data_IF_320441090995
#
_entry.id   IF_320441090995
#
_cell.length_a   1.000
_cell.length_b   1.000
_cell.length_c   1.000
_cell.angle_alpha   90.00
_cell.angle_beta   90.00
_cell.angle_gamma   90.00
#
_symmetry.space_group_name_H-M   'P 1'
#
loop_
_entity.id
_entity.type
_entity.pdbx_description
1 polymer ?
#
# COMPACT_ATOMS: atom_id res chain seq x y z
N UNK A 1 -7.41 -23.38 -25.13
CA UNK A 1 -7.82 -21.75 -25.27
C UNK A 1 -7.27 -21.51 -26.51
N UNK A 2 -8.36 -21.19 -27.36
CA UNK A 2 -8.00 -20.77 -28.82
C UNK A 2 -7.04 -19.69 -29.31
N UNK A 3 -6.70 -18.88 -27.86
CA UNK A 3 -5.61 -17.73 -28.28
C UNK A 3 -4.20 -18.49 -28.92
N UNK A 4 -4.11 -19.73 -27.97
CA UNK A 4 -2.79 -20.73 -28.17
C UNK A 4 -2.97 -21.28 -29.99
N UNK A 5 -3.68 -21.70 -30.37
CA UNK A 5 -4.08 -22.25 -31.28
C UNK A 5 -3.99 -21.02 -32.85
N UNK A 6 -4.32 -19.87 -32.29
CA UNK A 6 -4.06 -18.73 -32.89
C UNK A 6 -2.78 -17.95 -33.15
N UNK A 7 -2.01 -18.83 -32.38
CA UNK A 7 -0.18 -18.54 -32.78
C UNK A 7 -0.53 -16.76 -31.50
N UNK A 8 -0.88 -16.49 -31.05
CA UNK A 8 -0.99 -15.33 -29.70
C UNK A 8 0.29 -15.77 -28.53
N UNK A 9 1.01 -14.55 -28.73
CA UNK A 9 1.92 -15.59 -27.69
C UNK A 9 1.31 -15.58 -26.41
N UNK A 10 1.99 -16.51 -25.73
CA UNK A 10 1.29 -17.07 -24.38
C UNK A 10 1.56 -16.43 -23.79
N UNK A 11 1.12 -15.31 -22.60
CA UNK A 11 1.16 -14.64 -21.42
C UNK A 11 2.77 -14.90 -20.89
N UNK A 12 3.63 -13.56 -20.73
CA UNK A 12 4.52 -14.00 -20.11
C UNK A 12 4.78 -14.47 -18.67
N UNK A 13 4.78 -15.21 -18.23
CA UNK A 13 4.71 -15.90 -16.95
C UNK A 13 5.51 -15.13 -16.20
N UNK A 14 5.66 -13.71 -15.98
CA UNK A 14 6.19 -13.20 -15.02
C UNK A 14 6.37 -14.05 -14.11
N UNK A 15 7.78 -14.37 -13.44
CA UNK A 15 8.41 -14.98 -12.15
C UNK A 15 8.28 -13.95 -11.34
N UNK A 16 7.61 -13.93 -10.02
CA UNK A 16 7.16 -13.61 -8.87
C UNK A 16 8.86 -12.66 -8.61
N UNK A 17 9.44 -11.72 -7.91
CA UNK A 17 10.98 -11.82 -7.37
C UNK A 17 10.78 -12.64 -6.02
N UNK A 18 11.86 -13.10 -5.28
CA UNK A 18 11.60 -14.23 -4.13
C UNK A 18 11.22 -12.91 -3.04
N UNK A 19 11.85 -11.97 -3.30
CA UNK A 19 12.17 -11.14 -1.88
C UNK A 19 10.95 -10.05 -1.76
N UNK A 20 9.75 -10.52 -2.79
CA UNK A 20 8.18 -9.97 -2.16
C UNK A 20 7.68 -10.26 -0.98
N UNK A 21 6.84 -9.46 -0.69
CA UNK A 21 5.75 -9.74 0.47
C UNK A 21 4.30 -10.40 -0.25
N UNK A 22 4.33 -10.35 -1.14
CA UNK A 22 3.31 -10.95 -2.06
C UNK A 22 2.67 -12.13 -1.52
N UNK A 23 2.04 -13.20 -1.57
CA UNK A 23 2.11 -14.29 -0.86
C UNK A 23 1.64 -15.25 -2.10
N UNK A 24 2.52 -16.80 -2.81
CA UNK A 24 2.29 -17.07 -3.78
C UNK A 24 1.06 -17.18 -4.87
N UNK A 25 -0.01 -17.34 -3.76
CA UNK A 25 -0.94 -17.92 -4.49
C UNK A 25 -2.19 -17.36 -5.62
N UNK A 26 -1.40 -16.17 -6.30
CA UNK A 26 -1.83 -15.46 -7.58
C UNK A 26 -3.10 -14.66 -7.12
N UNK A 27 -3.69 -14.43 -8.65
CA UNK A 27 -5.05 -13.62 -8.21
C UNK A 27 -6.18 -14.46 -8.03
N UNK A 28 -7.09 -14.02 -8.18
CA UNK A 28 -8.59 -14.40 -8.12
C UNK A 28 -9.62 -15.01 -7.09
N UNK A 29 -10.87 -15.09 -6.37
CA UNK A 29 -11.31 -15.13 -5.51
C UNK A 29 -11.02 -16.96 -4.73
N UNK A 30 -10.04 -17.72 -5.65
CA UNK A 30 -9.73 -18.67 -5.28
C UNK A 30 -8.18 -18.24 -4.03
N UNK A 31 -8.01 -17.90 -4.54
CA UNK A 31 -6.53 -17.48 -4.22
C UNK A 31 -6.62 -16.45 -2.49
N UNK A 32 -7.90 -15.56 -2.92
CA UNK A 32 -8.02 -15.12 -1.82
C UNK A 32 -8.28 -15.19 -0.54
N UNK A 33 -9.41 -16.46 -1.10
CA UNK A 33 -9.52 -16.92 0.22
C UNK A 33 -8.72 -18.25 0.87
N UNK A 34 -8.17 -19.04 0.03
CA UNK A 34 -7.07 -19.55 0.67
C UNK A 34 -5.82 -18.87 1.57
N UNK A 35 -6.02 -17.56 0.97
CA UNK A 35 -5.06 -16.37 1.47
C UNK A 35 -5.89 -16.14 2.86
N UNK A 36 -6.88 -15.68 3.33
CA UNK A 36 -7.75 -15.44 4.03
C UNK A 36 -7.63 -16.58 5.21
N UNK A 37 -7.88 -17.70 5.19
CA UNK A 37 -7.69 -19.22 5.55
C UNK A 37 -6.42 -18.93 6.01
N UNK A 38 -4.91 -19.09 5.25
CA UNK A 38 -4.10 -18.93 6.03
C UNK A 38 -3.83 -17.94 7.08
N UNK A 39 -4.23 -16.52 7.02
CA UNK A 39 -4.10 -15.92 7.75
C UNK A 39 -4.47 -15.40 8.85
N UNK A 40 -5.99 -16.11 8.96
CA UNK A 40 -6.82 -16.36 10.00
C UNK A 40 -6.76 -17.25 11.07
N UNK A 41 -6.96 -18.24 10.06
CA UNK A 41 -7.20 -19.78 10.55
C UNK A 41 -5.66 -20.56 10.77
N UNK A 42 -5.01 -20.66 9.58
CA UNK A 42 -3.70 -21.65 9.95
C UNK A 42 -2.55 -21.00 10.83
N UNK A 43 -2.66 -19.95 10.55
CA UNK A 43 -1.70 -19.10 11.19
C UNK A 43 -1.90 -18.42 12.19
N UNK A 44 -3.56 -18.16 12.83
CA UNK A 44 -3.30 -17.40 13.76
C UNK A 44 -2.95 -15.79 13.84
N UNK A 45 -2.71 -15.34 13.16
CA UNK A 45 -2.08 -13.90 12.59
C UNK A 45 -3.03 -12.36 13.02
N UNK A 46 -4.59 -12.83 12.86
CA UNK A 46 -5.10 -11.69 12.91
C UNK A 46 -4.85 -10.85 14.60
N UNK A 47 -4.99 -11.50 15.52
CA UNK A 47 -4.25 -11.14 16.52
C UNK A 47 -3.34 -10.45 17.17
N UNK A 48 -2.21 -11.00 16.18
CA UNK A 48 -0.96 -10.52 16.17
C UNK A 48 -0.64 -8.87 14.89
N UNK A 49 -1.87 -8.62 14.19
CA UNK A 49 -1.71 -7.48 13.46
C UNK A 49 -0.85 -5.84 13.72
N UNK A 50 -1.80 -5.57 14.94
CA UNK A 50 -1.02 -4.50 15.48
C UNK A 50 0.35 -4.51 16.03
N UNK A 51 0.81 -5.48 16.16
CA UNK A 51 2.07 -5.25 16.72
C UNK A 51 3.09 -5.67 14.97
N UNK A 52 2.57 -6.21 14.31
CA UNK A 52 3.29 -6.80 12.84
C UNK A 52 3.69 -5.53 11.57
N UNK A 53 1.67 -5.10 11.82
CA UNK A 53 1.75 -4.58 10.61
C UNK A 53 2.26 -3.47 9.94
N UNK A 54 3.23 -2.97 10.82
CA UNK A 54 4.66 -1.34 10.18
C UNK A 54 5.82 -2.31 9.97
N UNK A 55 6.04 -3.56 9.83
CA UNK A 55 7.27 -4.45 9.68
C UNK A 55 7.21 -4.15 7.87
N UNK A 56 8.65 -4.67 7.39
CA UNK A 56 8.31 -3.93 5.96
C UNK A 56 8.96 -5.68 4.86
N UNK A 57 9.55 -6.83 5.75
CA UNK A 57 9.73 -7.90 5.55
C UNK A 57 8.81 -9.29 5.70
N UNK A 58 8.14 -10.28 4.66
CA UNK A 58 7.97 -11.19 4.63
C UNK A 58 6.51 -10.85 4.51
N UNK A 59 5.65 -12.51 4.20
CA UNK A 59 4.41 -12.24 3.92
C UNK A 59 3.43 -12.39 5.10
N UNK A 60 3.68 -12.57 6.37
CA UNK A 60 3.25 -12.64 7.70
C UNK A 60 2.82 -11.30 7.77
N UNK A 61 3.81 -10.32 8.18
CA UNK A 61 3.53 -8.74 9.29
C UNK A 61 2.15 -8.46 8.71
N UNK A 62 1.46 -8.78 7.55
CA UNK A 62 -0.03 -8.02 7.49
C UNK A 62 -0.71 -8.88 6.88
N UNK A 63 -1.55 -8.61 6.61
CA UNK A 63 -2.90 -9.76 5.85
C UNK A 63 -2.72 -9.90 3.99
N UNK A 64 -1.71 -8.83 3.06
CA UNK A 64 -1.69 -8.82 2.28
C UNK A 64 -3.01 -8.89 1.34
N UNK A 65 -4.41 -8.57 1.65
CA UNK A 65 -5.70 -8.86 1.27
C UNK A 65 -5.86 -7.28 0.04
N UNK A 66 -5.10 -6.95 -0.02
CA UNK A 66 -5.40 -5.47 -0.86
C UNK A 66 -5.27 -5.50 -2.41
N UNK A 67 -4.79 -6.42 -3.07
CA UNK A 67 -4.82 -6.97 -4.42
C UNK A 67 -6.12 -7.53 -4.42
N UNK A 68 -6.73 -8.29 -3.63
CA UNK A 68 -7.59 -8.86 -3.98
C UNK A 68 -9.18 -8.07 -3.19
N UNK A 69 -9.00 -7.37 -2.35
CA UNK A 69 -9.77 -6.31 -2.19
C UNK A 69 -10.36 -4.98 -2.88
N UNK A 70 -8.89 -4.64 -3.70
CA UNK A 70 -8.87 -3.88 -5.11
C UNK A 70 -10.23 -4.20 -6.04
N UNK A 71 -10.14 -5.77 -6.63
CA UNK A 71 -10.73 -6.10 -7.65
C UNK A 71 -12.08 -7.03 -7.34
N UNK A 72 -11.97 -6.81 -5.96
CA UNK A 72 -13.60 -7.70 -6.13
C UNK A 72 -13.69 -9.31 -5.44
N UNK A 73 -11.94 -9.68 -5.74
CA UNK A 73 -11.71 -11.30 -5.29
C UNK A 73 -12.53 -11.42 -4.30
N UNK A 74 -11.81 -10.59 -2.92
CA UNK A 74 -12.07 -10.83 -1.99
C UNK A 74 -13.09 -9.48 -0.76
N UNK A 75 -14.11 -9.83 -0.55
CA UNK A 75 -15.04 -8.95 0.24
C UNK A 75 -14.73 -8.54 1.10
N UNK A 76 -15.06 -7.56 1.77
CA UNK A 76 -14.61 -6.85 2.69
C UNK A 76 -15.41 -7.09 4.09
N UNK A 77 -16.73 -7.35 3.75
CA UNK A 77 -17.55 -7.98 4.72
C UNK A 77 -17.24 -10.02 4.89
N UNK A 78 -16.15 -10.20 4.43
CA UNK A 78 -16.03 -11.50 4.37
C UNK A 78 -14.84 -11.49 5.18
N UNK A 79 -13.92 -10.70 5.03
CA UNK A 79 -12.55 -10.19 6.54
C UNK A 79 -13.25 -10.08 7.45
N UNK A 80 -14.49 -8.60 7.54
CA UNK A 80 -15.08 -8.74 8.84
C UNK A 80 -15.63 -9.83 9.46
N UNK A 81 -16.25 -10.41 8.72
CA UNK A 81 -16.68 -12.14 9.38
C UNK A 81 -15.89 -13.22 9.93
N UNK A 82 -14.84 -12.86 9.39
CA UNK A 82 -12.97 -14.04 9.86
C UNK A 82 -12.71 -13.76 10.91
N UNK A 83 -13.02 -11.76 10.98
CA UNK A 83 -12.46 -11.10 12.11
C UNK A 83 -13.31 -11.61 13.19
N UNK A 84 -14.75 -11.66 13.10
CA UNK A 84 -15.79 -11.86 14.20
C UNK A 84 -15.62 -13.27 14.82
N UNK A 85 -15.36 -14.00 13.96
CA UNK A 85 -15.45 -15.77 14.11
C UNK A 85 -13.74 -15.97 14.79
N UNK A 86 -12.83 -15.06 14.12
CA UNK A 86 -11.75 -14.89 15.45
C UNK A 86 -11.51 -15.11 17.18
N UNK A 87 -12.19 -13.32 17.25
CA UNK A 87 -13.19 -12.92 18.04
C UNK A 87 -13.50 -14.12 19.23
N UNK A 88 -14.66 -14.65 18.47
CA UNK A 88 -15.67 -15.96 19.29
C UNK A 88 -14.38 -17.04 19.87
N UNK A 89 -13.44 -17.33 18.90
CA UNK A 89 -12.82 -18.16 19.69
C UNK A 89 -11.05 -17.90 20.41
N UNK A 90 -11.29 -16.03 20.20
CA UNK A 90 -10.06 -15.91 20.90
C UNK A 90 -10.18 -14.67 22.02
N UNK A 91 -11.56 -14.84 22.01
CA UNK A 91 -11.81 -13.59 23.03
C UNK A 91 -12.33 -12.21 22.76
N UNK A 92 -13.23 -12.09 22.74
CA UNK A 92 -13.34 -10.34 21.57
C UNK A 92 -11.84 -8.79 21.81
N UNK A 93 -11.60 -8.57 21.51
CA UNK A 93 -10.61 -7.10 21.85
C UNK A 93 -9.30 -7.82 21.94
N UNK A 94 -9.04 -8.29 20.60
CA UNK A 94 -6.92 -8.46 20.50
C UNK A 94 -7.05 -7.15 20.05
N UNK A 95 -6.44 -6.64 20.04
CA UNK A 95 -5.65 -5.14 19.45
C UNK A 95 -5.65 -5.17 17.38
N UNK A 96 -4.83 -6.21 17.97
CA UNK A 96 -4.90 -6.56 16.65
C UNK A 96 -5.90 -6.69 15.74
N UNK A 97 -7.29 -7.77 16.33
CA UNK A 97 -8.23 -7.56 15.78
C UNK A 97 -9.37 -6.34 15.30
N UNK A 98 -9.03 -5.58 16.46
CA UNK A 98 -9.74 -4.15 16.59
C UNK A 98 -8.73 -3.51 15.40
N UNK A 99 -7.47 -3.17 15.42
CA UNK A 99 -6.71 -2.43 14.47
C UNK A 99 -7.20 -2.64 13.20
N UNK A 100 -7.35 -4.12 12.77
CA UNK A 100 -7.75 -4.78 11.81
C UNK A 100 -9.13 -4.29 11.12
N UNK A 101 -9.85 -3.98 11.87
CA UNK A 101 -11.40 -3.29 11.47
C UNK A 101 -11.00 -2.20 11.36
N UNK A 102 -10.59 -1.31 11.91
CA UNK A 102 -10.02 0.05 11.44
C UNK A 102 -9.29 0.32 10.26
N UNK A 103 -8.68 -0.46 9.90
CA UNK A 103 -8.28 -0.40 8.35
C UNK A 103 -9.29 -0.61 7.18
N UNK A 104 -10.08 -1.65 7.84
CA UNK A 104 -11.18 -1.63 7.06
C UNK A 104 -11.71 -0.28 6.21
N UNK A 105 -12.36 0.38 7.87
CA UNK A 105 -12.43 1.56 8.24
C UNK A 105 -12.07 2.46 7.37
N UNK A 106 -10.95 2.75 7.20
CA UNK A 106 -10.02 3.46 6.43
C UNK A 106 -10.18 3.38 5.37
N UNK A 107 -10.52 2.02 4.41
CA UNK A 107 -10.81 2.01 3.46
C UNK A 107 -12.29 2.25 2.61
N UNK A 108 -13.36 2.62 3.49
CA UNK A 108 -14.45 2.65 3.70
C UNK A 108 -14.78 4.28 3.69
N UNK A 109 -14.21 4.90 4.38
CA UNK A 109 -13.83 6.63 4.78
C UNK A 109 -13.26 7.14 3.20
N UNK A 110 -12.21 6.45 2.61
CA UNK A 110 -11.36 7.27 1.37
C UNK A 110 -12.42 6.15 0.06
N UNK A 111 -13.65 5.51 0.17
CA UNK A 111 -14.47 5.36 -1.12
C UNK A 111 -15.97 6.22 -0.83
N UNK A 112 -16.00 6.60 0.49
CA UNK A 112 -17.12 7.20 0.36
C UNK A 112 -16.65 8.60 0.35
N UNK A 113 -15.59 9.47 0.97
CA UNK A 113 -14.61 10.92 0.43
C UNK A 113 -14.79 10.76 -1.62
N UNK A 114 -13.86 9.73 -1.74
CA UNK A 114 -14.05 9.93 -3.04
C UNK A 114 -15.66 10.11 -3.53
N UNK A 115 -16.45 9.52 -3.48
CA UNK A 115 -17.79 9.71 -3.93
C UNK A 115 -18.39 10.76 -3.85
N UNK A 116 -18.17 11.26 -2.36
CA UNK A 116 -18.74 12.73 -2.01
C UNK A 116 -17.75 13.65 -2.70
N UNK A 117 -16.71 14.15 -2.94
CA UNK A 117 -15.26 15.15 -3.78
C UNK A 117 -16.05 14.59 -4.85
N UNK A 118 -16.26 13.51 -5.57
CA UNK A 118 -16.42 13.57 -7.38
C UNK A 118 -14.98 13.83 -7.95
N UNK A 119 -15.22 14.67 -8.87
CA UNK A 119 -13.65 15.33 -9.68
C UNK A 119 -12.60 16.06 -8.62
N UNK A 120 -12.99 16.27 -7.67
CA UNK A 120 -12.42 17.33 -6.92
C UNK A 120 -11.44 16.32 -6.27
N UNK A 121 -11.89 14.90 -6.10
CA UNK A 121 -11.02 14.74 -5.66
C UNK A 121 -9.21 14.18 -6.09
N UNK A 122 -9.21 13.94 -7.27
CA UNK A 122 -8.14 13.60 -8.07
C UNK A 122 -7.39 15.24 -8.12
N UNK A 123 -8.01 16.63 -7.90
CA UNK A 123 -6.95 17.73 -8.45
C UNK A 123 -6.32 18.06 -7.32
N UNK A 124 -5.45 18.97 -8.02
CA UNK A 124 -4.47 19.76 -6.86
C UNK A 124 -5.11 19.95 -5.80
N UNK A 125 -5.71 21.02 -5.87
CA UNK A 125 -6.44 21.97 -4.58
C UNK A 125 -6.88 20.73 -3.66
N UNK A 126 -6.90 21.01 -2.22
CA UNK A 126 -7.37 20.37 -0.96
C UNK A 126 -8.81 20.37 -1.08
N UNK A 127 -9.58 19.49 -0.68
CA UNK A 127 -11.12 18.95 -0.56
C UNK A 127 -11.84 20.47 0.30
N UNK A 128 -10.54 21.01 1.02
CA UNK A 128 -11.31 22.01 1.69
C UNK A 128 -11.28 23.74 1.49
N UNK A 129 -10.11 23.75 0.38
CA UNK A 129 -9.68 24.90 -0.27
C UNK A 129 -8.26 24.90 -0.16
N UNK A 130 -7.84 24.35 0.62
CA UNK A 130 -6.56 24.30 1.02
C UNK A 130 -5.40 23.99 -0.70
N UNK A 131 -4.18 24.84 -0.59
CA UNK A 131 -3.39 24.86 -1.55
C UNK A 131 -2.18 23.82 -1.19
N UNK A 132 -1.62 23.05 -1.72
CA UNK A 132 -0.76 22.24 -1.49
C UNK A 132 0.51 23.25 -1.11
N UNK A 133 1.24 22.67 -0.40
CA UNK A 133 3.14 23.85 -0.60
C UNK A 133 3.18 23.85 -2.25
N UNK A 134 3.92 24.59 -2.67
CA UNK A 134 5.02 25.11 -3.74
C UNK A 134 5.72 24.05 -3.78
N UNK A 135 5.68 23.86 -5.18
CA UNK A 135 5.98 22.42 -5.80
C UNK A 135 7.48 23.41 -6.68
N UNK A 136 8.40 22.22 -6.99
CA UNK A 136 9.54 22.49 -7.88
C UNK A 136 9.44 21.32 -8.66
N UNK A 137 8.34 21.10 -9.98
CA UNK A 137 8.34 19.89 -10.62
C UNK A 137 9.93 19.88 -11.44
N UNK A 138 10.43 18.66 -11.62
CA UNK A 138 11.85 18.18 -11.77
C UNK A 138 11.56 16.98 -11.94
N UNK A 139 11.94 17.07 -13.47
CA UNK A 139 11.47 15.74 -13.89
C UNK A 139 12.77 14.86 -13.91
N UNK A 140 13.74 14.61 -13.31
CA UNK A 140 14.89 14.26 -12.99
C UNK A 140 15.32 13.66 -11.92
N UNK A 141 14.66 14.45 -10.84
CA UNK A 141 14.63 14.28 -9.73
C UNK A 141 13.27 13.32 -9.22
N UNK A 142 12.14 13.49 -9.95
CA UNK A 142 11.51 12.16 -9.90
C UNK A 142 11.58 10.92 -10.72
N UNK A 143 12.30 10.83 -11.77
CA UNK A 143 13.02 9.94 -12.40
C UNK A 143 13.94 9.02 -11.14
N UNK A 144 14.52 9.81 -10.87
CA UNK A 144 15.28 9.33 -9.29
C UNK A 144 14.66 8.75 -8.60
N UNK A 145 13.74 9.17 -7.93
CA UNK A 145 12.54 8.72 -7.01
C UNK A 145 11.82 7.32 -8.09
N UNK A 146 11.83 7.53 -8.84
CA UNK A 146 10.66 6.19 -9.07
C UNK A 146 11.63 5.46 -9.55
N UNK A 147 12.68 5.37 -10.02
CA UNK A 147 13.82 4.14 -10.04
C UNK A 147 14.34 3.88 -9.35
N UNK A 148 14.16 4.49 -7.76
CA UNK A 148 14.98 3.97 -6.32
C UNK A 148 16.71 4.64 -6.64
N UNK A 149 16.79 5.88 -6.88
CA UNK A 149 18.19 6.24 -7.23
C UNK A 149 18.13 7.54 -6.73
N UNK A 150 17.45 8.30 -5.92
CA UNK A 150 17.31 9.10 -4.85
C UNK A 150 18.44 9.20 -4.05
N UNK A 151 19.53 8.66 -3.53
CA UNK A 151 20.44 8.08 -2.57
C UNK A 151 20.37 8.15 -1.20
N UNK A 152 19.13 8.53 -1.17
CA UNK A 152 18.17 7.57 0.33
C UNK A 152 17.95 6.52 -0.03
N UNK A 153 18.79 5.50 1.04
CA UNK A 153 18.32 4.16 0.70
C UNK A 153 17.15 3.39 1.15
N UNK A 154 16.79 4.27 2.50
CA UNK A 154 15.39 3.77 3.10
C UNK A 154 13.84 3.84 1.66
N UNK A 155 14.20 5.15 1.34
CA UNK A 155 13.23 5.45 -0.39
C UNK A 155 13.79 4.48 -1.24
N UNK A 156 15.09 4.24 -1.89
CA UNK A 156 15.57 3.66 -2.61
C UNK A 156 14.86 1.72 -2.59
N UNK A 157 14.99 1.72 -1.28
CA UNK A 157 14.93 0.16 -1.27
C UNK A 157 13.06 -0.09 -1.65
N UNK A 158 12.38 0.56 -0.92
CA UNK A 158 11.01 0.83 -0.97
C UNK A 158 10.65 1.04 -2.23
N UNK A 159 11.14 2.00 -3.33
CA UNK A 159 10.71 2.61 -4.78
C UNK A 159 11.11 1.08 -5.54
N UNK A 160 12.34 0.05 -5.25
CA UNK A 160 12.98 -1.22 -5.93
C UNK A 160 11.85 -2.06 -5.54
N UNK A 161 11.04 -2.04 -4.73
CA UNK A 161 10.32 -3.43 -4.38
C UNK A 161 9.42 -3.46 -4.32
N UNK A 162 8.47 -1.85 -5.04
CA UNK A 162 7.82 -1.44 -6.00
C UNK A 162 7.79 -1.68 -7.34
N UNK A 163 8.27 -1.51 -8.00
CA UNK A 163 9.00 -1.88 -9.56
C UNK A 163 9.28 -3.13 -9.70
N UNK A 164 9.39 -3.89 -8.91
CA UNK A 164 10.18 -5.13 -8.81
C UNK A 164 8.22 -6.25 -8.59
N UNK A 165 8.00 -6.15 -7.79
CA UNK A 165 7.08 -6.43 -6.95
C UNK A 165 5.30 -6.12 -7.51
N UNK A 166 5.01 -4.67 -7.74
CA UNK A 166 3.91 -3.93 -7.86
C UNK A 166 3.44 -4.19 -6.22
N UNK A 167 3.84 -4.50 -5.05
CA UNK A 167 3.60 -4.11 -3.68
C UNK A 167 4.39 -3.00 -3.01
N UNK A 168 4.04 -2.52 -1.96
CA UNK A 168 4.57 -2.15 -1.00
C UNK A 168 4.25 -1.87 0.31
N UNK A 169 4.83 -2.08 1.48
CA UNK A 169 4.21 -2.02 2.61
C UNK A 169 3.66 -0.91 2.84
N UNK A 170 2.84 -0.55 3.53
CA UNK A 170 1.90 0.93 4.22
C UNK A 170 3.05 1.46 4.74
N UNK A 171 3.98 1.50 5.35
CA UNK A 171 4.91 1.87 6.34
C UNK A 171 5.80 2.65 4.74
N UNK A 172 6.44 1.88 4.53
CA UNK A 172 7.14 2.29 2.92
C UNK A 172 6.33 3.14 1.98
N UNK A 173 5.13 2.80 1.72
CA UNK A 173 4.22 3.94 1.05
C UNK A 173 4.28 5.43 1.60
N UNK A 174 3.93 4.98 2.53
CA UNK A 174 3.64 6.56 3.96
C UNK A 174 4.84 7.68 3.79
N UNK A 175 6.31 6.48 3.60
CA UNK A 175 7.68 7.41 3.37
C UNK A 175 8.11 7.74 2.27
N UNK A 176 7.81 6.87 1.27
CA UNK A 176 8.19 7.30 -0.15
C UNK A 176 7.25 8.56 -0.76
N UNK A 177 6.26 8.85 -0.38
CA UNK A 177 4.79 10.02 -0.81
C UNK A 177 5.42 10.85 -0.05
N UNK A 178 5.80 10.92 1.45
CA UNK A 178 6.25 12.10 2.25
C UNK A 178 7.76 12.99 1.59
N UNK A 179 8.38 11.91 1.34
CA UNK A 179 9.99 12.07 0.79
C UNK A 179 9.87 12.60 -0.44
N UNK A 180 8.63 12.02 -1.29
CA UNK A 180 8.76 13.36 -2.98
C UNK A 180 8.35 14.56 -2.82
N UNK A 181 7.21 14.71 -1.29
CA UNK A 181 6.25 16.06 -1.79
C UNK A 181 7.25 16.94 -0.59
N UNK A 182 7.64 16.18 0.43
CA UNK A 182 8.27 17.46 1.69
C UNK A 182 9.62 17.85 1.23
N UNK A 183 10.66 16.72 0.86
CA UNK A 183 11.90 16.56 0.77
C UNK A 183 12.96 17.22 -0.91
N UNK A 184 11.89 16.38 -1.69
CA UNK A 184 12.42 16.71 -3.14
C UNK A 184 10.98 17.65 -3.69
N UNK A 185 10.15 18.37 -3.22
CA UNK A 185 9.09 19.00 -3.48
C UNK A 185 8.40 18.70 -4.81
N UNK A 186 7.97 17.79 -4.89
CA UNK A 186 7.67 17.68 -6.29
C UNK A 186 6.09 17.65 -6.06
N UNK A 187 4.69 17.47 -7.21
CA UNK A 187 3.75 17.57 -7.56
C UNK A 187 3.48 16.36 -6.75
N UNK A 188 2.40 15.74 -5.81
CA UNK A 188 2.09 14.49 -5.28
C UNK A 188 1.41 14.13 -5.41
N UNK A 189 0.85 14.50 -7.34
CA UNK A 189 -0.13 13.71 -8.17
C UNK A 189 0.87 12.91 -9.41
N UNK A 190 2.08 13.08 -9.27
CA UNK A 190 3.02 12.65 -10.48
C UNK A 190 3.20 11.07 -9.46
N UNK A 191 3.53 11.53 -8.13
CA UNK A 191 3.69 9.95 -7.34
C UNK A 191 2.00 9.02 -7.15
N UNK A 192 1.18 9.58 -7.01
CA UNK A 192 0.04 8.94 -7.55
C UNK A 192 -0.27 8.35 -8.39
N UNK A 193 -0.09 8.86 -9.67
CA UNK A 193 0.04 8.32 -11.31
C UNK A 193 0.97 7.16 -11.57
N UNK A 194 1.97 7.45 -10.55
CA UNK A 194 3.30 6.02 -10.83
C UNK A 194 2.97 4.79 -9.76
N UNK A 195 1.91 5.35 -8.53
CA UNK A 195 1.39 4.44 -7.58
C UNK A 195 0.36 3.62 -8.47
N UNK A 196 -0.57 4.79 -9.12
CA UNK A 196 -1.43 3.58 -10.20
C UNK A 196 -0.95 2.93 -11.24
N UNK A 197 0.34 3.20 -11.79
CA UNK A 197 0.92 2.38 -12.64
C UNK A 197 1.55 0.86 -12.15
N UNK A 198 1.92 1.40 -11.13
CA UNK A 198 3.03 0.41 -10.22
C UNK A 198 1.94 -1.18 -9.26
N UNK A 199 1.25 -0.63 -8.93
CA UNK A 199 0.70 -1.35 -7.73
C UNK A 199 -0.45 -2.04 -8.30
N UNK A 200 -0.40 -3.44 -7.68
CA UNK A 200 -1.42 -4.78 -8.31
C UNK A 200 -2.78 -4.37 -7.47
N UNK A 201 -2.33 -3.85 -5.96
CA UNK A 201 -3.76 -3.07 -4.95
C UNK A 201 -4.27 -1.34 -5.52
N UNK A 202 -3.80 -1.18 -6.79
CA UNK A 202 -4.16 0.11 -6.93
C UNK A 202 -5.75 0.37 -6.54
N UNK A 203 -6.68 1.20 -6.17
CA UNK A 203 -7.51 1.02 -5.82
C UNK A 203 -7.61 3.05 -6.03
N UNK A 204 -8.55 3.87 -6.94
CA UNK A 204 -8.33 5.33 -6.82
C UNK A 204 -8.55 5.74 -5.92
N UNK A 205 -9.68 5.51 -5.00
CA UNK A 205 -10.26 5.86 -3.55
C UNK A 205 -9.09 5.89 -2.40
N UNK A 206 -8.16 4.97 -2.64
CA UNK A 206 -7.15 4.78 -1.29
C UNK A 206 -5.59 5.19 -2.09
N UNK A 207 -6.00 5.19 -3.22
CA UNK A 207 -3.94 5.48 -3.44
C UNK A 207 -4.77 6.92 -3.76
N UNK A 208 -5.42 7.77 -4.38
CA UNK A 208 -5.60 8.99 -4.48
C UNK A 208 -5.59 10.08 -3.02
N UNK A 209 -6.43 9.51 -2.36
CA UNK A 209 -6.94 9.79 -1.12
C UNK A 209 -5.63 9.72 0.19
N UNK A 210 -5.11 8.71 0.07
CA UNK A 210 -3.47 8.58 1.37
C UNK A 210 -2.70 9.84 0.44
N UNK A 211 -2.61 9.61 -0.87
CA UNK A 211 -1.48 10.71 -0.99
C UNK A 211 -1.87 12.02 -0.60
N UNK A 212 -2.93 12.45 -0.89
CA UNK A 212 -3.93 13.92 -0.74
C UNK A 212 -3.92 14.09 0.64
N UNK A 213 -4.04 12.69 1.50
CA UNK A 213 -3.87 13.07 3.08
C UNK A 213 -2.12 13.47 3.33
N UNK A 214 -1.56 12.69 2.97
CA UNK A 214 0.27 13.17 3.17
C UNK A 214 0.72 14.50 2.34
N UNK A 215 0.02 15.00 1.40
CA UNK A 215 0.03 16.03 0.76
C UNK A 215 -0.22 17.30 1.83
N UNK A 216 -0.86 16.86 2.69
CA UNK A 216 -1.63 18.44 3.59
C UNK A 216 -2.92 18.61 2.69
N UNK A 217 -3.46 18.11 1.81
CA UNK A 217 -4.83 18.60 1.36
C UNK A 217 -5.51 17.99 1.12
N UNK A 218 -6.09 16.72 2.20
CA UNK A 218 -7.18 16.00 2.46
C UNK A 218 -8.55 17.05 3.33
N UNK A 219 -8.71 15.49 3.81
CA UNK A 219 -10.06 16.55 5.08
C UNK A 219 -9.51 17.27 6.33
N UNK A 220 -8.52 16.64 6.70
CA UNK A 220 -7.33 17.07 7.93
C UNK A 220 -6.52 18.17 7.78
N UNK A 221 -6.20 18.68 8.03
CA UNK A 221 -4.77 19.60 7.68
C UNK A 221 -3.74 19.31 8.79
N UNK A 222 -3.19 17.75 8.76
CA UNK A 222 -1.64 17.60 9.63
C UNK A 222 -1.01 17.79 8.40
N UNK A 223 -0.41 18.45 8.37
CA UNK A 223 0.83 18.95 7.41
C UNK A 223 2.48 18.02 7.91
N UNK A 224 1.83 16.67 8.40
CA UNK A 224 3.46 16.35 8.76
C UNK A 224 3.86 15.45 8.38
N UNK A 225 5.44 15.95 7.75
CA UNK A 225 6.47 15.59 7.05
C UNK A 225 7.14 14.42 7.84
N UNK A 226 7.09 12.99 7.16
CA UNK A 226 8.07 11.94 7.73
C UNK A 226 9.45 12.20 7.95
N UNK A 227 10.41 12.49 8.64
CA UNK A 227 11.23 12.18 9.09
C UNK A 227 11.87 10.74 8.41
N UNK A 228 12.14 10.44 7.01
CA UNK A 228 12.83 9.20 6.92
C UNK A 228 13.77 8.64 7.77
N UNK A 229 14.53 9.62 7.54
CA UNK A 229 16.28 9.28 8.50
C UNK A 229 15.58 8.45 10.25
N UNK A 230 14.65 8.83 10.86
CA UNK A 230 14.03 8.50 12.03
C UNK A 230 13.39 7.31 11.53
N UNK A 231 12.26 7.06 10.44
CA UNK A 231 11.44 6.08 10.11
C UNK A 231 12.45 4.67 9.54
N UNK A 232 13.55 5.32 8.92
CA UNK A 232 14.65 3.92 9.04
C UNK A 232 15.23 3.21 10.18
N UNK A 233 15.92 4.15 11.45
CA UNK A 233 15.69 3.75 12.84
C UNK A 233 14.98 3.27 12.99
N UNK A 234 13.83 3.52 13.37
CA UNK A 234 12.82 3.01 14.00
C UNK A 234 12.10 1.39 13.01
N UNK A 235 11.56 1.50 11.95
CA UNK A 235 11.31 0.44 11.08
C UNK A 235 12.32 -0.49 10.63
N UNK A 236 13.44 0.15 10.52
CA UNK A 236 14.67 -1.12 9.72
C UNK A 236 15.63 -0.54 10.24
N UNK A 237 15.49 -1.02 11.83
CA UNK A 237 16.88 -0.94 12.74
C UNK A 237 18.36 -1.17 12.71
N UNK A 238 17.89 -2.55 11.92
CA UNK A 238 19.21 -3.71 11.19
C UNK A 238 19.74 -3.37 9.96
N UNK A 239 19.10 -2.84 9.33
CA UNK A 239 19.58 -2.51 7.95
C UNK A 239 18.71 -3.80 6.95
N UNK A 240 18.33 -4.71 7.40
CA UNK A 240 17.59 -5.89 7.05
C UNK A 240 16.63 -5.44 5.49
N UNK A 241 15.59 -4.85 5.83
CA UNK A 241 14.90 -4.18 4.52
C UNK A 241 16.03 -3.65 3.20
N UNK A 242 16.58 -2.78 3.77
CA UNK A 242 17.30 -2.27 3.01
C UNK A 242 18.42 -3.01 1.98
N UNK A 243 19.05 -3.94 2.60
CA UNK A 243 19.95 -5.34 2.34
C UNK A 243 19.09 -6.01 1.29
N UNK A 244 18.35 -6.09 1.39
CA UNK A 244 17.14 -6.85 0.71
C UNK A 244 17.02 -6.33 -0.89
N UNK A 245 16.95 -5.04 -0.54
CA UNK A 245 16.50 -4.43 -2.45
C UNK A 245 17.57 -3.66 -2.40
N UNK A 246 18.62 -3.41 -2.45
CA UNK A 246 19.78 -2.42 -2.48
C UNK A 246 20.80 -3.58 -3.33
#
# INVERSE_FOLDING_TARGET
MIAARLGQPSLLRIRPDRRTALPAQGGGETAALARLHDYAVARHLIGRYDDTRNQLLGEAFSTKFSAWLANGSLSPRRVWAAIDTYDTAHGPRSKGAMQLRLELLWRDYFLLLAQKAGPDFFRWRGLRGQLPKPTQPDKEAFQAWAAGRTGNAFVDANMRELAATGFMSNRGRQNVASYLIHDLHQDWRWGAAWFEHQLRDHDPALNWGNWKYIAGTGTDVRDTAFDVAQQAKRYDPQGKYVRTWL
#
